data_IF_154743619588
#
_entry.id   IF_154743619588
#
_cell.length_a   1.000
_cell.length_b   1.000
_cell.length_c   1.000
_cell.angle_alpha   90.00
_cell.angle_beta   90.00
_cell.angle_gamma   90.00
#
_symmetry.space_group_name_H-M   'P 1'
#
loop_
_entity.id
_entity.type
_entity.pdbx_description
1 polymer ?
#
# COMPACT_ATOMS: atom_id res chain seq x y z
N UNK A 1 -24.14 23.78 22.67
CA UNK A 1 -23.23 23.28 22.31
C UNK A 1 -23.93 23.41 20.54
N UNK A 2 -23.08 24.00 19.76
CA UNK A 2 -23.46 23.88 18.69
C UNK A 2 -22.90 22.92 17.58
N UNK A 3 -23.94 21.97 17.77
CA UNK A 3 -23.85 20.73 16.55
C UNK A 3 -23.32 21.15 15.57
N UNK A 4 -23.49 22.28 15.03
CA UNK A 4 -23.15 21.96 14.03
C UNK A 4 -21.28 22.64 13.55
N UNK A 5 -20.89 22.89 15.03
CA UNK A 5 -19.89 23.54 15.04
C UNK A 5 -18.92 22.27 15.21
N UNK A 6 -19.84 21.28 15.78
CA UNK A 6 -19.37 19.98 16.11
C UNK A 6 -19.22 19.45 14.80
N UNK A 7 -20.13 19.12 14.15
CA UNK A 7 -20.02 18.66 12.58
C UNK A 7 -19.00 19.21 12.27
N UNK A 8 -18.60 20.45 11.91
CA UNK A 8 -17.65 21.39 11.10
C UNK A 8 -16.32 20.57 11.80
N UNK A 9 -16.18 20.27 13.20
CA UNK A 9 -14.65 20.05 13.58
C UNK A 9 -14.71 18.32 13.62
N UNK A 10 -15.73 17.54 13.65
CA UNK A 10 -15.60 15.99 13.50
C UNK A 10 -16.70 15.87 12.62
N UNK A 11 -17.68 16.40 12.29
CA UNK A 11 -18.38 16.37 11.49
C UNK A 11 -17.87 16.76 10.25
N UNK A 12 -16.44 17.44 10.05
CA UNK A 12 -15.78 17.38 8.99
C UNK A 12 -16.05 16.57 8.40
N UNK A 13 -16.68 16.23 7.07
CA UNK A 13 -17.37 15.15 6.94
C UNK A 13 -15.80 14.36 6.95
N UNK A 14 -15.74 12.88 7.70
CA UNK A 14 -14.59 12.42 7.72
C UNK A 14 -14.49 12.07 6.83
N UNK A 15 -13.38 12.74 5.77
CA UNK A 15 -12.48 12.88 5.25
C UNK A 15 -12.92 11.36 4.55
N UNK A 16 -13.70 11.45 3.81
CA UNK A 16 -14.07 10.17 3.12
C UNK A 16 -13.11 9.35 2.77
N UNK A 17 -12.59 8.33 3.45
CA UNK A 17 -11.70 7.72 3.13
C UNK A 17 -11.43 7.42 1.49
N UNK A 18 -10.56 8.40 1.01
CA UNK A 18 -10.41 8.32 -0.69
C UNK A 18 -10.58 7.11 -0.84
N UNK A 19 -11.12 5.86 -1.75
CA UNK A 19 -10.69 4.42 -2.46
C UNK A 19 -9.57 4.62 -2.98
N UNK A 20 -8.41 4.12 -2.21
CA UNK A 20 -7.18 3.92 -2.90
C UNK A 20 -7.13 2.98 -4.19
N UNK A 21 -6.98 3.64 -4.88
CA UNK A 21 -6.87 2.82 -6.35
C UNK A 21 -5.55 2.12 -6.80
N UNK A 22 -4.94 2.44 -5.51
CA UNK A 22 -3.01 1.55 -5.99
C UNK A 22 -3.17 0.25 -5.53
N UNK A 23 -2.68 -0.67 -7.21
CA UNK A 23 -2.74 -1.38 -7.37
C UNK A 23 -1.10 -1.81 -6.93
N UNK A 24 -1.28 -3.58 -6.14
CA UNK A 24 -0.38 -3.93 -5.76
C UNK A 24 -0.71 -5.41 -5.90
N UNK A 25 -0.92 -5.67 -6.82
CA UNK A 25 -1.35 -7.13 -7.35
C UNK A 25 0.34 -8.03 -7.86
N UNK A 26 1.55 -7.00 -8.28
CA UNK A 26 2.59 -7.80 -8.59
C UNK A 26 3.69 -7.20 -7.91
N UNK A 27 4.64 -7.75 -7.71
CA UNK A 27 5.49 -7.17 -6.78
C UNK A 27 6.64 -5.71 -7.51
N UNK A 28 6.33 -5.60 -8.82
CA UNK A 28 6.80 -4.37 -9.81
C UNK A 28 5.56 -3.34 -9.28
N UNK A 29 4.58 -3.46 -8.83
CA UNK A 29 3.63 -2.58 -8.45
C UNK A 29 3.80 -2.28 -7.25
N UNK A 30 4.48 -2.83 -6.55
CA UNK A 30 4.81 -2.39 -4.75
C UNK A 30 5.97 -1.63 -5.14
N UNK A 31 7.08 -1.72 -5.84
CA UNK A 31 7.84 -1.35 -6.37
C UNK A 31 7.86 0.38 -6.54
N UNK A 32 6.67 0.04 -7.68
CA UNK A 32 6.22 1.27 -8.33
C UNK A 32 5.84 2.17 -7.44
N UNK A 33 4.89 1.57 -6.34
CA UNK A 33 4.89 2.42 -5.59
C UNK A 33 5.57 2.89 -4.33
N UNK A 34 6.09 2.43 -3.97
CA UNK A 34 7.51 2.65 -3.21
C UNK A 34 8.02 3.59 -3.98
N UNK A 35 9.05 3.77 -4.92
CA UNK A 35 8.98 4.79 -5.88
C UNK A 35 8.70 5.96 -5.70
N UNK A 36 7.28 6.02 -6.09
CA UNK A 36 6.03 7.14 -5.45
C UNK A 36 6.67 7.70 -4.38
N UNK A 37 6.42 7.16 -3.11
CA UNK A 37 6.18 7.39 -1.90
C UNK A 37 7.93 7.97 -1.96
N UNK A 38 9.07 7.64 -2.21
CA UNK A 38 9.90 8.15 -2.18
C UNK A 38 10.22 9.77 -2.42
N UNK A 39 9.38 9.74 -3.56
CA UNK A 39 9.34 11.19 -4.51
C UNK A 39 8.69 11.99 -3.97
N UNK A 40 7.38 11.38 -3.22
CA UNK A 40 6.87 12.28 -2.31
C UNK A 40 7.36 12.88 -1.14
N UNK A 41 8.24 11.96 -0.57
CA UNK A 41 9.07 12.83 0.44
C UNK A 41 10.02 13.49 0.52
N UNK A 42 10.70 13.15 -0.76
CA UNK A 42 11.54 14.19 -1.09
C UNK A 42 11.33 15.48 -1.54
N UNK A 43 10.30 15.27 -2.02
CA UNK A 43 9.23 17.23 -2.31
C UNK A 43 8.66 17.59 -1.24
N UNK A 44 9.10 16.98 0.28
CA UNK A 44 8.52 17.90 1.02
C UNK A 44 6.95 16.96 1.50
N UNK A 45 5.67 16.39 0.45
CA UNK A 45 4.84 16.09 0.41
C UNK A 45 4.27 15.36 1.66
N UNK A 46 5.28 14.32 2.64
CA UNK A 46 4.97 13.48 3.21
C UNK A 46 6.58 13.74 3.97
N UNK A 47 6.27 13.08 5.64
CA UNK A 47 7.35 12.58 6.30
C UNK A 47 7.91 11.79 5.54
N UNK A 48 9.14 11.85 6.34
CA UNK A 48 10.23 10.84 5.53
C UNK A 48 9.63 9.08 6.49
N UNK A 49 9.11 9.52 7.88
CA UNK A 49 8.69 8.84 9.01
C UNK A 49 7.56 7.95 8.27
N UNK A 50 6.69 8.47 7.72
CA UNK A 50 5.33 7.80 6.95
C UNK A 50 5.83 7.36 5.80
N UNK A 51 6.86 7.70 4.84
CA UNK A 51 7.57 7.06 3.72
C UNK A 51 8.00 5.61 4.24
N UNK A 52 9.18 5.80 5.48
CA UNK A 52 9.54 4.57 5.72
C UNK A 52 8.53 3.59 6.07
N UNK A 53 7.32 3.81 6.91
CA UNK A 53 6.56 2.99 7.33
C UNK A 53 5.78 2.26 5.87
N UNK A 54 5.30 3.42 4.83
CA UNK A 54 5.00 2.76 3.61
C UNK A 54 5.98 1.86 2.49
N UNK A 55 6.82 1.96 2.91
CA UNK A 55 7.62 1.39 1.98
C UNK A 55 7.93 0.16 2.82
N UNK A 56 8.17 0.07 4.51
CA UNK A 56 8.41 -1.22 5.19
C UNK A 56 7.19 -2.01 4.68
N UNK A 57 5.65 -1.55 4.29
CA UNK A 57 4.46 -2.25 3.86
C UNK A 57 4.68 -2.64 3.04
N UNK A 58 5.14 -2.09 2.20
CA UNK A 58 5.26 -2.55 0.63
C UNK A 58 6.01 -3.63 0.18
N UNK A 59 7.29 -4.24 1.11
CA UNK A 59 8.13 -4.99 1.20
C UNK A 59 7.41 -6.00 1.83
N UNK A 60 6.59 -5.91 2.53
CA UNK A 60 6.21 -6.89 3.18
C UNK A 60 4.97 -7.37 2.21
N UNK A 61 4.39 -6.55 1.51
CA UNK A 61 3.50 -7.34 0.32
C UNK A 61 3.99 -7.79 -0.55
N UNK A 62 5.52 -7.13 -1.07
CA UNK A 62 5.73 -7.65 -1.90
C UNK A 62 6.55 -9.17 -1.78
N UNK A 63 6.86 -9.13 -0.87
CA UNK A 63 7.07 -10.67 -0.27
C UNK A 63 5.93 -11.46 -0.09
N UNK A 64 5.07 -11.55 0.45
CA UNK A 64 3.46 -12.12 0.18
C UNK A 64 3.49 -12.50 -0.83
N UNK A 65 3.46 -11.68 -2.41
CA UNK A 65 3.56 -11.88 -3.56
C UNK A 65 4.49 -12.68 -4.29
N UNK A 66 5.82 -12.73 -3.32
CA UNK A 66 6.99 -13.59 -3.97
C UNK A 66 6.80 -15.09 -3.68
N UNK A 67 5.88 -15.13 -2.12
CA UNK A 67 5.99 -16.33 -1.93
C UNK A 67 4.97 -17.07 -2.77
N UNK A 68 3.68 -16.76 -2.40
CA UNK A 68 2.26 -16.86 -3.25
C UNK A 68 2.65 -17.45 -4.95
N UNK A 69 3.57 -16.87 -5.52
CA UNK A 69 4.19 -16.87 -6.67
C UNK A 69 4.83 -17.92 -7.26
N UNK A 70 5.86 -18.13 -5.97
CA UNK A 70 6.75 -19.12 -5.72
C UNK A 70 5.58 -21.22 -5.37
N UNK A 71 5.24 -20.81 -4.59
CA UNK A 71 3.99 -21.94 -4.46
C UNK A 71 3.73 -22.45 -5.62
N UNK A 72 3.18 -21.13 -6.31
CA UNK A 72 2.11 -21.82 -7.61
C UNK A 72 3.20 -22.45 -8.71
N UNK A 73 4.49 -22.07 -8.45
CA UNK A 73 5.47 -22.46 -9.24
C UNK A 73 5.87 -23.79 -8.89
N UNK A 74 5.64 -24.21 -7.76
CA UNK A 74 6.12 -25.51 -6.98
C UNK A 74 5.39 -26.78 -7.20
N UNK A 75 3.53 -25.75 -7.16
CA UNK A 75 2.35 -27.21 -7.75
C UNK A 75 2.80 -27.12 -8.61
N UNK A 76 2.63 -26.82 -9.80
CA UNK A 76 2.92 -26.92 -11.15
C UNK A 76 4.21 -27.60 -11.35
N UNK A 77 5.55 -28.03 -10.48
CA UNK A 77 6.00 -28.40 -11.11
C UNK A 77 5.69 -30.32 -10.52
N UNK A 78 5.46 -29.94 -9.58
CA UNK A 78 4.80 -31.11 -8.71
C UNK A 78 3.42 -32.21 -9.75
N UNK A 79 2.84 -31.22 -10.49
CA UNK A 79 1.80 -31.86 -11.37
C UNK A 79 2.49 -32.45 -12.34
N UNK A 80 3.63 -31.71 -13.05
CA UNK A 80 4.55 -32.21 -13.80
C UNK A 80 4.57 -33.02 -13.80
N UNK A 81 5.50 -33.31 -12.63
CA UNK A 81 6.25 -34.49 -12.64
C UNK A 81 5.72 -36.42 -11.96
N UNK A 82 4.35 -36.24 -12.55
CA UNK A 82 3.32 -37.42 -12.25
C UNK A 82 3.32 -37.77 -13.23
#
# INVERSE_FOLDING_TARGET
VNTAEQQAVWGEPPVQPRRSRVRLDLASDCRREAARQYRRAINGEIKIEDMSRLINALALISRMIEGSSLEDRIAKLEEGSR
#
